data_IF_892315351070
#
_entry.id   IF_892315351070
#
_cell.length_a   1.000
_cell.length_b   1.000
_cell.length_c   1.000
_cell.angle_alpha   90.00
_cell.angle_beta   90.00
_cell.angle_gamma   90.00
#
_symmetry.space_group_name_H-M   'P 1'
#
loop_
_entity.id
_entity.type
_entity.pdbx_description
1 polymer ?
#
# COMPACT_ATOMS: atom_id res chain seq x y z
N UNK A 1 14.42 -15.38 -6.16
CA UNK A 1 15.62 -14.32 -6.32
C UNK A 1 16.31 -14.66 -7.72
N UNK A 2 16.65 -13.13 -8.63
CA UNK A 2 17.84 -13.29 -9.75
C UNK A 2 19.30 -12.97 -9.79
N UNK A 3 19.45 -12.21 -8.53
CA UNK A 3 21.33 -12.24 -8.14
C UNK A 3 21.75 -13.86 -8.14
N UNK A 4 22.09 -14.35 -7.39
CA UNK A 4 22.18 -15.64 -7.75
C UNK A 4 22.50 -16.05 -9.18
N UNK A 5 21.60 -16.13 -9.75
CA UNK A 5 21.43 -16.93 -11.45
C UNK A 5 22.21 -15.77 -12.26
N UNK A 6 22.49 -14.61 -12.04
CA UNK A 6 22.95 -13.50 -12.80
C UNK A 6 24.54 -13.41 -12.48
N UNK A 7 24.84 -13.78 -11.40
CA UNK A 7 26.20 -13.83 -11.00
C UNK A 7 27.13 -15.38 -11.42
N UNK A 8 26.23 -16.27 -10.88
CA UNK A 8 26.41 -17.28 -11.91
C UNK A 8 26.90 -17.83 -13.34
N UNK A 9 25.76 -16.85 -13.95
CA UNK A 9 25.71 -16.74 -15.68
C UNK A 9 27.26 -15.65 -16.11
N UNK A 10 27.38 -14.66 -15.18
CA UNK A 10 28.66 -13.82 -15.43
C UNK A 10 29.74 -14.29 -15.16
N UNK A 11 30.00 -15.58 -13.95
CA UNK A 11 30.85 -16.66 -14.04
C UNK A 11 30.88 -17.27 -15.18
N UNK A 12 29.99 -17.99 -15.78
CA UNK A 12 30.34 -18.99 -16.43
C UNK A 12 30.33 -18.01 -18.12
N UNK A 13 30.31 -16.94 -18.42
CA UNK A 13 30.80 -16.54 -19.35
C UNK A 13 31.97 -15.52 -19.49
N UNK A 14 32.23 -15.59 -18.46
CA UNK A 14 33.94 -14.47 -17.83
C UNK A 14 33.97 -13.55 -17.58
N UNK A 15 32.94 -12.55 -17.36
CA UNK A 15 32.25 -11.70 -17.07
C UNK A 15 32.76 -11.38 -15.44
N UNK A 16 33.65 -10.56 -14.91
CA UNK A 16 33.78 -10.29 -13.78
C UNK A 16 32.71 -10.29 -12.73
N UNK A 17 32.01 -9.23 -13.06
CA UNK A 17 30.27 -9.00 -12.62
C UNK A 17 29.20 -8.62 -13.36
N UNK A 18 28.25 -8.60 -13.05
CA UNK A 18 26.43 -8.41 -13.32
C UNK A 18 27.05 -7.31 -13.77
N UNK A 19 26.01 -6.25 -14.61
CA UNK A 19 26.21 -5.07 -15.17
C UNK A 19 24.58 -4.24 -13.65
N UNK A 20 25.66 -3.64 -13.07
CA UNK A 20 24.01 -3.16 -11.90
C UNK A 20 22.62 -2.71 -12.52
N UNK A 21 22.99 -2.65 -13.77
CA UNK A 21 21.37 -1.67 -14.68
C UNK A 21 20.82 -2.77 -15.07
N UNK A 22 21.03 -4.34 -15.07
CA UNK A 22 20.26 -5.19 -15.29
C UNK A 22 19.29 -5.64 -14.70
N UNK A 23 19.26 -5.72 -13.78
CA UNK A 23 17.73 -5.88 -12.52
C UNK A 23 17.32 -4.73 -13.13
N UNK A 24 17.44 -3.18 -12.68
CA UNK A 24 16.63 -2.38 -13.23
C UNK A 24 15.94 -2.82 -14.68
N UNK A 25 16.40 -2.98 -15.41
CA UNK A 25 16.03 -2.99 -16.79
C UNK A 25 15.15 -4.28 -16.81
N UNK A 26 15.32 -4.89 -16.42
CA UNK A 26 14.26 -6.76 -16.53
C UNK A 26 13.16 -6.21 -15.27
N UNK A 27 13.11 -5.39 -14.25
CA UNK A 27 12.34 -4.88 -13.61
C UNK A 27 11.39 -4.32 -14.28
N UNK A 28 11.64 -2.85 -15.05
CA UNK A 28 10.91 -2.36 -16.38
C UNK A 28 10.12 -3.11 -17.32
N UNK A 29 11.03 -3.86 -17.88
CA UNK A 29 10.43 -5.06 -18.57
C UNK A 29 9.17 -5.58 -18.13
N UNK A 30 9.24 -6.25 -16.71
CA UNK A 30 8.58 -6.82 -15.61
C UNK A 30 6.93 -5.73 -16.40
N UNK A 31 7.64 -4.92 -16.01
CA UNK A 31 6.16 -3.55 -15.73
C UNK A 31 5.23 -3.80 -17.33
N UNK A 32 6.28 -3.29 -18.19
CA UNK A 32 5.85 -3.47 -19.31
C UNK A 32 4.89 -4.41 -19.97
N UNK A 33 5.82 -5.84 -19.50
CA UNK A 33 4.76 -7.22 -19.63
C UNK A 33 3.66 -7.12 -18.84
N UNK A 34 3.41 -6.88 -17.61
CA UNK A 34 1.97 -6.92 -17.27
C UNK A 34 0.96 -5.86 -17.88
N UNK A 35 1.39 -5.28 -18.03
CA UNK A 35 0.67 -3.94 -18.71
C UNK A 35 -0.02 -4.29 -19.89
N UNK A 36 0.95 -5.07 -21.29
CA UNK A 36 1.00 -5.46 -22.22
C UNK A 36 0.57 -7.51 -22.15
N UNK A 37 -0.20 -7.85 -21.07
CA UNK A 37 -0.64 -9.14 -21.43
C UNK A 37 -1.66 -9.21 -22.35
N UNK A 38 -1.74 -9.68 -23.39
CA UNK A 38 -2.67 -10.44 -23.86
C UNK A 38 -3.62 -11.85 -23.22
N UNK A 39 -4.61 -11.78 -23.92
CA UNK A 39 -5.71 -12.84 -23.29
C UNK A 39 -5.42 -14.31 -22.96
N UNK A 40 -4.00 -14.68 -23.67
CA UNK A 40 -3.38 -15.93 -23.69
C UNK A 40 -3.07 -16.93 -22.28
N UNK A 41 -2.50 -15.50 -21.42
CA UNK A 41 -2.37 -16.15 -20.06
C UNK A 41 -2.34 -15.74 -18.75
N UNK A 42 -3.44 -14.26 -18.67
CA UNK A 42 -3.77 -13.10 -17.78
C UNK A 42 -4.71 -12.23 -18.50
N UNK A 43 -5.11 -11.37 -17.49
CA UNK A 43 -5.84 -10.10 -18.04
C UNK A 43 -4.86 -8.66 -17.98
N UNK A 44 -4.50 -7.77 -18.64
CA UNK A 44 -3.98 -6.85 -18.57
C UNK A 44 -4.59 -6.35 -17.05
N UNK A 45 -3.08 -5.99 -16.58
CA UNK A 45 -3.29 -4.60 -15.32
C UNK A 45 -3.23 -3.52 -15.81
N UNK A 46 -3.81 -2.24 -15.07
CA UNK A 46 -4.20 -1.07 -15.36
C UNK A 46 -2.72 -0.18 -15.18
N UNK A 47 -2.74 0.33 -15.72
CA UNK A 47 -1.35 1.03 -15.88
C UNK A 47 -0.68 1.95 -14.38
N UNK A 48 -1.47 2.08 -13.13
CA UNK A 48 -1.62 2.75 -12.06
C UNK A 48 -1.63 1.47 -10.98
N UNK A 49 -2.53 1.06 -10.84
CA UNK A 49 -1.90 -0.45 -10.21
C UNK A 49 -0.50 -1.30 -10.30
N UNK A 50 0.27 -1.41 -11.70
CA UNK A 50 1.21 -1.68 -11.72
C UNK A 50 2.50 -1.11 -10.45
N UNK A 51 2.10 0.50 -11.12
CA UNK A 51 2.70 1.54 -10.34
C UNK A 51 2.72 1.28 -9.23
N UNK A 52 1.19 1.10 -8.38
CA UNK A 52 1.15 0.41 -6.74
C UNK A 52 2.11 -0.03 -6.32
N UNK A 53 1.76 -1.39 -7.04
CA UNK A 53 2.35 -2.42 -6.83
C UNK A 53 3.51 -2.80 -6.68
N UNK A 54 4.49 -1.69 -8.08
CA UNK A 54 5.94 -1.85 -7.91
C UNK A 54 6.62 -0.72 -7.80
N UNK A 55 5.60 0.22 -6.66
CA UNK A 55 6.88 1.67 -7.11
C UNK A 55 7.85 1.53 -6.49
N UNK A 56 8.53 2.21 -5.95
CA UNK A 56 10.04 2.61 -5.96
C UNK A 56 10.58 1.58 -4.47
N UNK A 57 9.52 2.26 -3.51
CA UNK A 57 10.15 1.83 -2.03
C UNK A 57 9.45 0.45 -1.51
N UNK A 58 8.99 -0.65 -3.45
CA UNK A 58 8.56 -1.71 -2.84
C UNK A 58 9.32 -3.17 -3.65
N UNK A 59 9.45 -2.05 -4.87
CA UNK A 59 10.25 -3.23 -5.95
C UNK A 59 12.28 -2.37 -5.92
N UNK A 60 12.38 -1.72 -5.18
CA UNK A 60 13.61 -1.27 -5.08
C UNK A 60 14.63 -2.23 -4.50
N UNK A 61 15.57 -2.61 -4.85
CA UNK A 61 16.86 -3.93 -4.53
C UNK A 61 16.14 -5.56 -4.88
N UNK A 62 14.86 -5.41 -5.05
CA UNK A 62 14.22 -6.75 -5.02
C UNK A 62 14.26 -6.92 -6.22
N UNK A 63 15.05 -8.79 -6.25
CA UNK A 63 15.39 -9.73 -7.61
C UNK A 63 14.49 -10.84 -7.78
N UNK A 64 13.10 -10.61 -7.17
CA UNK A 64 12.14 -12.11 -7.53
C UNK A 64 10.87 -11.38 -8.19
N UNK A 65 11.68 -11.44 -9.38
CA UNK A 65 10.61 -10.80 -10.30
C UNK A 65 9.20 -12.08 -10.26
N UNK A 66 8.67 -12.84 -9.31
CA UNK A 66 8.16 -13.47 -9.74
C UNK A 66 7.15 -13.32 -8.91
N UNK A 67 7.83 -13.20 -7.21
CA UNK A 67 7.22 -12.77 -6.41
C UNK A 67 6.96 -10.91 -6.58
N UNK A 68 7.36 -10.29 -7.53
CA UNK A 68 6.66 -8.62 -7.82
C UNK A 68 5.27 -9.42 -8.42
N UNK A 69 5.68 -10.34 -9.79
CA UNK A 69 4.60 -10.31 -10.87
C UNK A 69 3.46 -10.45 -10.09
N UNK A 70 3.02 -11.58 -9.11
CA UNK A 70 2.46 -11.99 -8.02
C UNK A 70 1.90 -10.99 -7.40
N UNK A 71 2.88 -9.51 -7.09
CA UNK A 71 2.24 -8.92 -6.14
C UNK A 71 1.45 -7.88 -7.26
N UNK A 72 1.51 -7.95 -8.20
CA UNK A 72 0.72 -7.30 -9.06
C UNK A 72 -0.33 -7.49 -9.75
N UNK A 73 -0.68 -8.76 -9.72
CA UNK A 73 -1.76 -10.27 -9.88
C UNK A 73 -3.01 -10.02 -8.53
N UNK A 74 -2.10 -9.93 -7.51
CA UNK A 74 -3.13 -9.79 -6.15
C UNK A 74 -3.92 -8.74 -5.67
N UNK A 75 -3.07 -7.52 -6.07
CA UNK A 75 -3.38 -5.96 -5.93
C UNK A 75 -4.66 -5.77 -6.46
N UNK A 76 -4.03 -6.31 -8.31
CA UNK A 76 -5.05 -6.11 -9.20
C UNK A 76 -6.66 -6.68 -8.73
N UNK A 77 -6.46 -7.88 -8.03
CA UNK A 77 -7.38 -8.78 -7.84
C UNK A 77 -8.19 -8.21 -6.64
N UNK A 78 -7.57 -7.66 -5.52
CA UNK A 78 -8.08 -6.95 -4.79
C UNK A 78 -9.10 -5.92 -5.01
N UNK A 79 -8.06 -4.93 -5.63
CA UNK A 79 -8.70 -3.79 -6.43
C UNK A 79 -10.16 -4.40 -7.03
N UNK A 80 -9.94 -4.92 -7.77
CA UNK A 80 -11.95 -5.46 -8.29
C UNK A 80 -12.88 -6.30 -7.78
N UNK A 81 -12.54 -6.14 -6.15
CA UNK A 81 -13.28 -6.66 -5.62
C UNK A 81 -13.98 -5.17 -4.68
N UNK A 82 -15.27 -5.91 -4.03
CA UNK A 82 -16.04 -4.48 -3.46
C UNK A 82 -15.47 -4.15 -2.28
N UNK A 83 -14.85 -4.92 -1.68
CA UNK A 83 -13.82 -4.74 -0.33
C UNK A 83 -12.77 -3.72 -0.81
N UNK A 84 -12.23 -4.25 -1.81
CA UNK A 84 -10.86 -3.17 -2.34
C UNK A 84 -11.17 -2.19 -2.77
N UNK A 85 -12.41 -2.07 -3.43
CA UNK A 85 -12.94 -0.67 -4.02
C UNK A 85 -13.55 0.59 -2.97
N UNK A 86 -14.18 -0.25 -2.23
CA UNK A 86 -14.92 0.55 -1.13
C UNK A 86 -13.64 1.16 0.15
N UNK A 87 -12.17 0.05 -0.08
CA UNK A 87 -11.72 0.82 0.93
C UNK A 87 -10.50 1.53 0.27
N UNK A 88 -10.49 1.70 -0.80
CA UNK A 88 -9.91 2.91 -1.84
C UNK A 88 -10.39 3.76 -1.82
N UNK A 89 -11.51 4.21 -1.73
CA UNK A 89 -12.53 5.06 -1.35
C UNK A 89 -12.12 5.94 -0.41
N UNK A 90 -12.47 4.46 1.04
CA UNK A 90 -12.11 5.45 2.49
C UNK A 90 -11.07 6.34 2.68
N UNK A 91 -9.85 5.37 2.41
CA UNK A 91 -8.60 5.85 2.26
C UNK A 91 -8.21 7.32 1.35
N UNK A 92 -8.59 7.27 0.49
CA UNK A 92 -8.71 8.75 -0.26
C UNK A 92 -9.17 9.60 0.01
N UNK A 93 -10.30 9.72 0.79
CA UNK A 93 -11.10 10.69 2.06
C UNK A 93 -9.88 10.90 2.86
N UNK A 94 -9.66 9.81 3.89
CA UNK A 94 -8.12 9.82 5.07
C UNK A 94 -6.87 11.06 4.22
N UNK A 95 -6.53 10.46 3.01
CA UNK A 95 -5.38 10.68 2.54
C UNK A 95 -5.25 12.63 2.22
N UNK A 96 -6.56 12.65 1.55
CA UNK A 96 -7.03 14.17 0.99
C UNK A 96 -7.01 14.95 2.27
N UNK A 97 -7.51 14.65 3.15
CA UNK A 97 -8.05 15.44 4.88
C UNK A 97 -6.33 15.63 5.02
N UNK A 98 -5.79 14.34 5.33
CA UNK A 98 -4.16 14.16 5.72
C UNK A 98 -3.76 15.70 4.94
N UNK A 99 -3.32 15.32 3.58
CA UNK A 99 -2.65 16.46 3.25
C UNK A 99 -3.23 17.75 3.19
N UNK A 100 -4.58 17.96 3.23
CA UNK A 100 -5.06 19.61 3.71
C UNK A 100 -4.42 20.31 4.67
N UNK A 101 -4.66 19.38 5.85
CA UNK A 101 -3.94 20.01 7.37
C UNK A 101 -2.58 19.57 6.99
N UNK A 102 -1.88 18.68 6.74
CA UNK A 102 -0.45 18.80 6.23
C UNK A 102 0.24 20.15 5.50
N UNK A 103 -0.61 20.62 4.39
CA UNK A 103 -0.18 21.63 3.76
C UNK A 103 -0.69 22.97 4.84
N UNK A 104 -1.81 23.18 5.72
CA UNK A 104 -2.19 24.19 6.63
C UNK A 104 -0.93 24.40 7.44
N UNK A 105 -0.53 23.18 8.23
CA UNK A 105 0.12 23.08 9.18
C UNK A 105 1.80 23.06 8.88
N UNK A 106 2.03 22.71 7.63
CA UNK A 106 3.50 22.55 6.89
C UNK A 106 4.19 21.76 7.64
N UNK A 107 3.32 20.57 8.31
CA UNK A 107 4.50 19.27 8.78
C UNK A 107 3.37 18.22 8.93
N UNK A 108 4.12 17.17 8.95
CA UNK A 108 3.42 15.80 8.43
C UNK A 108 2.66 15.34 10.09
N UNK A 109 1.95 14.75 10.06
CA UNK A 109 1.15 14.16 10.99
C UNK A 109 1.82 12.87 11.29
N UNK A 110 1.66 12.13 12.28
CA UNK A 110 2.53 11.00 12.57
C UNK A 110 1.42 9.98 12.80
N UNK A 111 1.59 8.42 12.49
CA UNK A 111 0.68 7.63 12.71
C UNK A 111 0.16 7.23 13.74
N UNK A 112 0.33 8.10 14.90
CA UNK A 112 0.00 8.08 16.61
C UNK A 112 -1.41 8.69 16.98
N UNK A 113 -1.86 8.33 17.91
CA UNK A 113 -2.94 8.36 18.75
C UNK A 113 -2.87 8.55 20.38
N UNK A 114 -4.18 8.84 21.12
CA UNK A 114 -4.13 8.91 22.62
C UNK A 114 -5.89 8.08 22.64
N UNK A 115 -5.95 6.79 23.00
CA UNK A 115 -7.23 6.97 23.28
C UNK A 115 -7.97 7.32 24.47
N UNK A 116 -7.28 7.97 25.10
CA UNK A 116 -7.64 8.96 26.39
C UNK A 116 -8.81 10.27 25.58
N UNK A 117 -8.03 10.40 24.86
CA UNK A 117 -8.64 11.67 23.59
C UNK A 117 -9.85 11.19 22.86
N UNK A 118 -10.38 9.77 22.89
CA UNK A 118 -11.93 9.40 21.75
C UNK A 118 -12.93 10.03 23.07
N UNK A 119 -13.47 10.43 21.59
CA UNK A 119 -14.99 10.78 22.28
C UNK A 119 -16.03 10.31 21.52
N UNK A 120 -15.94 9.40 20.90
CA UNK A 120 -17.01 9.12 19.95
C UNK A 120 -16.14 7.26 20.02
N UNK A 121 -17.70 6.11 20.00
CA UNK A 121 -17.57 4.50 20.25
C UNK A 121 -16.82 4.56 18.39
N UNK A 122 -16.79 5.31 17.38
CA UNK A 122 -16.61 5.24 16.64
C UNK A 122 -14.51 5.32 15.74
N UNK A 123 -14.17 6.25 16.80
CA UNK A 123 -13.02 6.31 16.97
C UNK A 123 -12.61 5.10 17.19
N UNK A 124 -12.52 4.65 18.81
CA UNK A 124 -12.22 3.23 19.59
C UNK A 124 -12.52 2.33 18.31
N UNK A 125 -13.57 2.11 17.66
CA UNK A 125 -13.90 1.20 17.09
C UNK A 125 -12.77 0.76 15.54
N UNK A 126 -12.73 2.30 15.08
CA UNK A 126 -11.77 2.43 13.96
C UNK A 126 -10.01 2.07 14.58
N UNK A 127 -9.96 2.93 15.51
CA UNK A 127 -8.54 2.63 16.22
C UNK A 127 -8.44 0.75 16.85
N UNK A 128 -9.60 0.23 17.22
CA UNK A 128 -9.12 -1.23 17.84
C UNK A 128 -8.74 -2.21 16.67
N UNK A 129 -9.63 -1.66 15.27
CA UNK A 129 -9.20 -2.72 14.25
C UNK A 129 -7.95 -2.53 13.57
N UNK A 130 -7.51 -1.25 13.52
CA UNK A 130 -5.92 -0.80 12.76
C UNK A 130 -4.93 -1.34 14.46
N UNK A 131 -5.37 -1.17 15.39
CA UNK A 131 -4.39 -1.84 16.42
C UNK A 131 -4.18 -3.64 16.36
N UNK A 132 -5.50 -4.32 15.53
CA UNK A 132 -5.77 -5.71 15.78
C UNK A 132 -4.69 -5.95 14.47
N UNK A 133 -4.33 -4.90 13.33
CA UNK A 133 -3.85 -5.66 12.11
C UNK A 133 -2.30 -5.65 12.57
N UNK A 134 -1.88 -7.25 12.68
CA UNK A 134 -1.03 -7.54 12.64
C UNK A 134 -0.07 -7.84 11.19
N UNK A 135 0.64 -6.08 10.88
CA UNK A 135 1.40 -6.23 9.86
C UNK A 135 3.12 -6.65 10.01
N UNK A 136 3.25 -7.50 8.96
CA UNK A 136 5.24 -7.61 9.40
C UNK A 136 5.44 -6.20 8.54
N UNK A 137 6.36 -5.51 8.98
CA UNK A 137 6.94 -4.07 7.78
C UNK A 137 7.64 -4.50 6.93
N UNK A 138 7.77 -5.82 6.46
CA UNK A 138 7.84 -5.77 4.70
C UNK A 138 6.89 -6.90 4.68
N UNK A 139 6.54 -6.96 3.62
CA UNK A 139 5.39 -8.32 3.07
C UNK A 139 7.08 -8.77 2.04
N UNK A 140 7.21 -10.05 2.95
CA UNK A 140 8.01 -10.76 2.33
C UNK A 140 7.83 -12.07 1.08
N UNK A 141 6.55 -12.49 1.34
CA UNK A 141 5.71 -13.42 0.81
C UNK A 141 4.32 -13.32 -0.13
N UNK A 142 4.44 -14.09 -1.25
CA UNK A 142 2.59 -14.12 -1.72
C UNK A 142 1.67 -14.34 -0.87
N UNK A 143 1.66 -15.12 0.29
CA UNK A 143 1.05 -15.60 1.27
C UNK A 143 0.46 -14.65 2.29
N UNK A 144 1.95 -13.86 2.91
CA UNK A 144 1.69 -12.59 3.58
C UNK A 144 0.87 -11.07 3.00
N UNK A 145 1.04 -11.22 1.50
CA UNK A 145 0.49 -10.02 0.61
C UNK A 145 -0.80 -10.33 0.52
N UNK A 146 -1.21 -11.71 0.36
CA UNK A 146 -2.86 -11.93 0.27
C UNK A 146 -3.47 -11.88 1.98
N UNK A 147 -2.65 -12.04 3.05
CA UNK A 147 -3.42 -11.55 4.18
C UNK A 147 -3.60 -10.47 4.73
N UNK A 148 -2.42 -9.95 3.97
CA UNK A 148 -2.23 -8.05 4.04
C UNK A 148 -3.22 -7.54 3.94
N UNK A 149 -3.36 -7.82 2.48
CA UNK A 149 -5.10 -7.41 1.38
C UNK A 149 -6.19 -7.38 2.10
N UNK A 150 -6.64 -8.91 2.39
CA UNK A 150 -7.68 -9.32 3.46
C UNK A 150 -8.01 -8.82 5.04
N UNK A 151 -6.72 -8.33 5.36
CA UNK A 151 -7.31 -7.68 6.91
C UNK A 151 -6.83 -6.25 6.47
N UNK A 152 -6.90 -5.10 5.68
CA UNK A 152 -7.09 -4.23 4.76
C UNK A 152 -8.19 -4.02 4.40
N UNK A 153 -8.89 -4.85 3.92
CA UNK A 153 -10.60 -5.41 3.38
C UNK A 153 -11.15 -5.08 4.54
N UNK A 154 -11.24 -5.41 5.52
CA UNK A 154 -12.00 -5.13 7.01
C UNK A 154 -11.89 -4.16 7.00
N UNK A 155 -10.76 -3.08 7.33
CA UNK A 155 -11.22 -2.06 7.76
C UNK A 155 -12.38 -0.69 6.83
N UNK A 156 -12.63 -1.18 6.09
CA UNK A 156 -13.97 -0.75 4.77
C UNK A 156 -14.86 0.35 6.06
N UNK A 157 -15.36 -1.16 6.73
CA UNK A 157 -16.68 -0.84 7.73
C UNK A 157 -16.29 0.08 8.50
N UNK A 158 -15.39 -0.30 9.60
CA UNK A 158 -14.68 0.70 10.70
C UNK A 158 -14.19 2.51 9.78
N UNK A 159 -13.90 2.41 8.67
CA UNK A 159 -13.73 3.65 8.32
C UNK A 159 -14.94 4.62 7.81
N UNK A 160 -15.92 3.70 7.14
CA UNK A 160 -17.36 4.52 6.50
C UNK A 160 -18.13 4.29 7.98
N UNK A 161 -17.52 4.04 9.11
CA UNK A 161 -18.66 4.50 10.76
C UNK A 161 -17.78 5.71 11.19
N UNK A 162 -16.35 5.79 11.19
CA UNK A 162 -15.77 6.58 11.54
C UNK A 162 -16.36 8.01 10.75
N UNK A 163 -15.92 7.64 9.31
CA UNK A 163 -16.55 9.28 8.72
C UNK A 163 -18.31 9.92 8.55
N UNK A 164 -18.95 8.78 8.82
CA UNK A 164 -20.35 9.14 9.24
C UNK A 164 -20.77 9.75 10.53
N UNK A 165 -19.54 9.44 11.46
CA UNK A 165 -20.38 10.00 12.83
C UNK A 165 -19.17 10.65 13.23
N UNK A 166 -17.51 10.89 12.42
CA UNK A 166 -16.88 11.51 13.04
C UNK A 166 -16.82 13.09 12.24
N UNK A 167 -16.76 14.56 12.65
CA UNK A 167 -15.85 15.36 12.19
C UNK A 167 -14.51 15.09 12.60
N UNK A 168 -13.81 15.57 11.94
CA UNK A 168 -12.10 15.20 11.57
C UNK A 168 -12.13 16.66 12.27
N UNK A 169 -11.78 17.89 11.98
CA UNK A 169 -12.22 19.18 12.12
C UNK A 169 -12.66 19.40 13.33
N UNK A 170 -12.42 19.37 14.35
CA UNK A 170 -12.79 19.57 15.83
C UNK A 170 -12.25 20.94 16.66
N UNK A 171 -13.42 21.56 17.02
CA UNK A 171 -12.51 22.91 17.72
C UNK A 171 -11.69 22.73 18.88
N UNK A 172 -11.49 21.46 19.60
CA UNK A 172 -10.86 21.21 20.63
C UNK A 172 -9.73 20.29 19.82
N UNK A 173 -8.35 21.15 19.87
CA UNK A 173 -7.03 21.49 19.06
C UNK A 173 -6.20 19.82 19.34
N UNK A 174 -6.81 19.28 20.28
CA UNK A 174 -6.35 18.07 20.82
C UNK A 174 -6.90 16.93 20.03
N UNK A 175 -7.75 16.91 20.32
CA UNK A 175 -9.14 15.96 19.70
C UNK A 175 -9.01 15.84 18.04
N UNK A 176 -8.86 17.22 17.63
CA UNK A 176 -8.80 17.20 16.23
C UNK A 176 -7.21 16.89 15.73
N UNK A 177 -6.32 16.90 16.73
CA UNK A 177 -5.06 16.16 15.86
C UNK A 177 -4.77 14.82 16.98
N UNK A 178 -6.00 14.18 17.46
CA UNK A 178 -5.66 12.75 17.44
C UNK A 178 -6.42 11.89 16.97
N UNK A 179 -7.87 12.63 15.51
CA UNK A 179 -8.11 12.09 15.03
C UNK A 179 -7.21 12.12 13.90
N UNK A 180 -6.50 12.97 13.58
CA UNK A 180 -5.66 13.33 12.21
C UNK A 180 -4.58 12.04 12.85
N UNK A 181 -4.25 11.72 13.57
CA UNK A 181 -3.31 10.57 13.83
C UNK A 181 -3.87 9.09 13.82
N UNK A 182 -5.32 9.14 14.33
CA UNK A 182 -5.95 7.99 13.47
C UNK A 182 -5.92 7.88 12.19
N UNK A 183 -6.27 8.64 11.42
CA UNK A 183 -5.89 8.45 9.52
C UNK A 183 -4.76 8.80 9.11
N UNK A 184 -4.06 9.11 10.15
CA UNK A 184 -2.89 8.49 9.35
C UNK A 184 -2.06 7.49 10.31
N UNK A 185 -2.72 6.72 11.00
CA UNK A 185 -2.41 5.57 10.90
C UNK A 185 -3.09 4.36 9.93
N UNK A 186 -4.60 4.94 9.32
CA UNK A 186 -5.25 4.35 8.03
C UNK A 186 -4.20 4.42 6.92
N UNK A 187 -3.58 5.90 6.91
CA UNK A 187 -2.63 6.09 6.00
C UNK A 187 -1.33 4.84 5.78
N UNK A 188 -1.02 4.99 7.11
CA UNK A 188 0.51 3.93 6.61
C UNK A 188 -0.06 2.42 6.66
N UNK A 189 -1.07 1.68 7.34
CA UNK A 189 -1.66 0.48 7.11
C UNK A 189 -1.53 0.43 5.85
N UNK A 190 -2.23 1.11 4.50
CA UNK A 190 -2.23 0.48 3.14
C UNK A 190 -1.04 1.14 2.50
N UNK A 191 -0.01 1.41 3.06
CA UNK A 191 1.37 1.80 1.99
C UNK A 191 2.31 0.40 2.35
N UNK A 192 1.67 -0.02 3.16
CA UNK A 192 2.75 -1.54 3.81
C UNK A 192 2.33 -2.44 2.13
N UNK A 193 1.30 -2.72 1.70
CA UNK A 193 0.64 -3.13 1.08
C UNK A 193 0.60 -3.01 -0.94
N UNK A 194 0.57 -1.28 -0.90
CA UNK A 194 0.74 -0.68 -2.01
C UNK A 194 1.19 0.59 -2.19
N UNK A 195 2.05 1.03 -3.18
CA UNK A 195 1.69 2.26 -2.99
C UNK A 195 0.32 3.05 -3.61
N UNK A 196 -0.29 3.44 -3.11
CA UNK A 196 -1.79 3.95 -2.63
C UNK A 196 -2.08 5.04 -3.55
N UNK A 197 -0.62 5.96 -2.99
CA UNK A 197 -1.00 7.06 -4.18
C UNK A 197 -0.20 7.52 -5.73
N UNK A 198 -0.43 6.07 -6.02
CA UNK A 198 -0.11 5.94 -7.95
C UNK A 198 -1.59 5.49 -8.24
N UNK A 199 -2.36 5.07 -7.43
CA UNK A 199 -3.54 4.66 -8.18
C UNK A 199 -4.46 5.85 -8.79
N UNK A 200 -5.08 6.05 -9.73
CA UNK A 200 -5.77 6.91 -10.35
C UNK A 200 -7.47 6.51 -10.14
N UNK A 201 -8.02 8.06 -10.22
CA UNK A 201 -9.91 7.92 -10.12
C UNK A 201 -9.50 8.42 -8.57
#
# INVERSE_FOLDING_TARGET
>A
PLRPVLAASAAAYGFAAVDDDLLAFIRERLRVSLRDRDAGSGSSIAHDVVAAALGDGMAEGSDDILFLAERADALAAFLGSDDGAGLVAGWRRAASILEAEEGKAKQSFAPATDPALFALPAETGLYEHLDSLSFSAKVLSRDELLSGMQALGTLRGPIDVFFDSVVVNDDDDKVRLNRLGLLAMVRDAMTRVADFTKLEG
#
